data_IF_739056034600
#
_entry.id   IF_739056034600
#
_cell.length_a   1.000
_cell.length_b   1.000
_cell.length_c   1.000
_cell.angle_alpha   90.00
_cell.angle_beta   90.00
_cell.angle_gamma   90.00
#
_symmetry.space_group_name_H-M   'P 1'
#
loop_
_entity.id
_entity.type
_entity.pdbx_description
1 polymer ?
#
# COMPACT_ATOMS: atom_id res chain seq x y z
N UNK A 1 -4.06 -20.88 24.55
CA UNK A 1 -2.77 -21.31 23.69
C UNK A 1 -1.91 -19.82 23.35
N UNK A 2 -0.88 -19.91 24.27
CA UNK A 2 0.26 -18.56 24.11
C UNK A 2 0.53 -18.93 23.10
N UNK A 3 0.87 -17.78 21.91
CA UNK A 3 1.68 -18.25 20.85
C UNK A 3 2.79 -16.81 21.01
N UNK A 4 4.33 -17.48 20.78
CA UNK A 4 5.28 -16.64 21.18
C UNK A 4 6.07 -16.61 19.65
N UNK A 5 6.49 -15.28 19.03
CA UNK A 5 7.25 -15.29 17.85
C UNK A 5 8.77 -15.87 18.04
N UNK A 6 9.18 -16.55 17.14
CA UNK A 6 10.63 -17.09 17.31
C UNK A 6 11.14 -16.24 15.81
N UNK A 7 11.62 -15.00 16.39
CA UNK A 7 12.43 -14.19 15.36
C UNK A 7 13.36 -14.87 14.60
N UNK A 8 14.09 -15.83 15.28
CA UNK A 8 15.68 -16.46 14.80
C UNK A 8 14.93 -17.40 13.06
N UNK A 9 13.87 -17.70 13.17
CA UNK A 9 13.35 -18.66 12.60
C UNK A 9 12.58 -18.05 11.72
N UNK A 10 11.88 -16.39 11.41
CA UNK A 10 11.25 -15.98 10.60
C UNK A 10 12.18 -15.48 9.25
N UNK A 11 11.71 -15.54 8.48
CA UNK A 11 11.90 -14.51 7.30
C UNK A 11 11.40 -13.43 6.89
N UNK A 12 12.22 -12.26 7.47
CA UNK A 12 11.76 -10.52 6.99
C UNK A 12 12.31 -10.37 5.51
N UNK A 13 11.43 -9.16 5.39
CA UNK A 13 11.65 -8.64 3.73
C UNK A 13 11.47 -7.41 3.73
N UNK A 14 11.74 -6.29 3.44
CA UNK A 14 12.22 -5.28 3.33
C UNK A 14 10.49 -4.44 2.03
N UNK A 15 9.88 -3.54 2.49
CA UNK A 15 8.88 -2.82 2.07
C UNK A 15 8.67 -1.51 1.92
N UNK A 16 8.14 -0.90 1.05
CA UNK A 16 7.86 0.38 0.75
C UNK A 16 6.37 0.62 0.42
N UNK A 17 5.94 1.81 1.15
CA UNK A 17 4.51 2.19 0.21
C UNK A 17 4.69 3.45 -0.48
N UNK A 18 4.40 3.02 -1.60
CA UNK A 18 4.84 4.46 -2.83
C UNK A 18 3.20 5.20 -2.83
N UNK A 19 3.10 6.33 -2.54
CA UNK A 19 1.97 7.28 -3.80
C UNK A 19 1.89 7.33 -4.88
N UNK A 20 1.12 7.06 -5.83
CA UNK A 20 0.85 7.40 -7.37
C UNK A 20 0.35 7.98 -7.74
N UNK A 21 0.25 9.32 -8.38
CA UNK A 21 -0.51 9.77 -9.31
C UNK A 21 -0.44 9.66 -10.71
N UNK A 22 -2.07 9.44 -10.71
CA UNK A 22 -2.35 9.48 -12.33
C UNK A 22 -1.42 10.65 -13.32
N UNK A 23 -1.07 10.55 -14.37
CA UNK A 23 -0.28 11.66 -15.46
C UNK A 23 -0.70 12.24 -15.44
N UNK A 24 -0.26 13.60 -15.94
CA UNK A 24 -1.32 14.52 -16.30
C UNK A 24 -1.87 14.61 -17.39
N UNK A 25 -0.95 14.14 -18.43
CA UNK A 25 -1.24 13.82 -20.04
C UNK A 25 -2.61 12.87 -19.82
N UNK A 26 -2.73 11.94 -19.13
CA UNK A 26 -3.79 10.71 -19.06
C UNK A 26 -5.24 11.48 -18.28
N UNK A 27 -5.66 12.39 -17.99
CA UNK A 27 -6.12 13.09 -17.13
C UNK A 27 -7.20 14.27 -17.58
N UNK A 28 -8.21 13.74 -18.18
CA UNK A 28 -9.30 14.39 -18.50
C UNK A 28 -9.44 16.21 -18.29
N UNK A 29 -9.80 17.27 -19.34
CA UNK A 29 -9.79 18.59 -18.77
C UNK A 29 -10.36 18.64 -17.69
N UNK A 30 -10.61 19.92 -16.73
CA UNK A 30 -11.18 19.79 -15.89
C UNK A 30 -11.70 19.11 -14.75
N UNK A 31 -10.61 17.52 -14.70
CA UNK A 31 -11.08 16.52 -13.91
C UNK A 31 -9.35 16.93 -12.65
N UNK A 32 -9.76 16.58 -11.50
CA UNK A 32 -8.78 16.05 -10.90
C UNK A 32 -7.37 15.12 -11.05
N UNK A 33 -6.52 14.70 -10.77
CA UNK A 33 -5.47 13.54 -11.06
C UNK A 33 -6.00 12.24 -9.44
N UNK A 34 -6.17 11.07 -10.04
CA UNK A 34 -6.53 10.48 -8.57
C UNK A 34 -4.90 9.37 -8.40
N UNK A 35 -5.20 9.55 -7.34
CA UNK A 35 -3.86 8.70 -6.72
C UNK A 35 -4.04 6.89 -5.80
N UNK A 36 -2.96 6.55 -5.90
CA UNK A 36 -2.89 5.22 -5.91
C UNK A 36 -1.90 4.89 -4.84
N UNK A 37 -1.95 3.75 -4.04
CA UNK A 37 -1.22 3.34 -2.97
C UNK A 37 -0.54 1.84 -3.44
N UNK A 38 0.86 1.83 -3.76
CA UNK A 38 1.71 0.68 -4.43
C UNK A 38 2.71 0.42 -3.71
N UNK A 39 2.49 -1.09 -3.20
CA UNK A 39 3.22 -1.94 -2.51
C UNK A 39 4.34 -2.32 -3.15
N UNK A 40 5.47 -1.99 -2.78
CA UNK A 40 6.95 -2.69 -3.27
C UNK A 40 7.42 -3.62 -2.18
N UNK A 41 8.06 -5.03 -2.65
CA UNK A 41 8.86 -5.24 -1.76
C UNK A 41 10.56 -5.91 -2.09
N UNK A 42 11.15 -5.76 -1.46
CA UNK A 42 12.88 -7.12 -1.97
C UNK A 42 13.29 -5.87 -2.24
N UNK A 43 14.17 -6.10 -3.47
CA UNK A 43 14.78 -5.27 -4.35
C UNK A 43 14.05 -4.18 -4.92
N UNK A 44 12.92 -3.98 -5.36
CA UNK A 44 12.30 -3.13 -5.81
C UNK A 44 12.21 -1.37 -4.89
N UNK A 45 12.61 -2.22 -3.36
CA UNK A 45 12.66 -0.71 -2.55
C UNK A 45 13.43 -0.03 -3.12
N UNK A 46 13.54 1.46 -2.44
CA UNK A 46 14.32 2.38 -2.81
C UNK A 46 14.66 2.71 -4.36
N UNK A 47 13.98 1.71 -5.13
CA UNK A 47 14.28 2.01 -6.53
C UNK A 47 13.31 3.78 -7.61
N UNK A 48 11.98 3.99 -6.83
CA UNK A 48 11.06 4.62 -7.57
C UNK A 48 11.19 5.95 -6.58
N UNK A 49 11.55 7.12 -7.04
CA UNK A 49 12.39 8.58 -6.21
C UNK A 49 10.91 9.51 -6.69
N UNK A 50 10.43 10.59 -5.30
CA UNK A 50 9.34 11.53 -6.08
C UNK A 50 10.01 12.09 -7.35
N UNK A 51 8.62 12.39 -7.70
CA UNK A 51 8.96 12.91 -9.28
C UNK A 51 8.99 11.89 -10.73
N UNK A 52 9.48 11.15 -10.25
CA UNK A 52 9.66 10.15 -11.72
C UNK A 52 8.35 9.66 -12.19
N UNK A 53 8.60 9.71 -13.57
CA UNK A 53 7.59 8.82 -13.97
C UNK A 53 7.74 7.38 -14.40
N UNK A 54 7.38 6.72 -13.56
CA UNK A 54 7.49 4.83 -13.37
C UNK A 54 5.91 4.10 -13.89
N UNK A 55 6.80 2.72 -14.41
CA UNK A 55 5.67 1.99 -14.77
C UNK A 55 5.82 0.63 -14.04
N UNK A 56 4.44 0.63 -13.31
CA UNK A 56 4.49 -0.87 -11.97
C UNK A 56 3.64 -2.15 -12.82
N UNK A 57 4.34 -2.63 -12.52
CA UNK A 57 3.64 -4.18 -12.87
C UNK A 57 3.53 -4.81 -11.43
N UNK A 58 2.39 -5.27 -11.05
CA UNK A 58 1.91 -6.74 -10.48
C UNK A 58 0.53 -6.69 -10.31
N UNK A 59 0.28 -6.78 -8.76
CA UNK A 59 -1.48 -7.30 -8.96
C UNK A 59 -1.80 -6.30 -7.80
N UNK A 60 -3.66 -5.99 -8.24
CA UNK A 60 -4.14 -5.40 -7.27
C UNK A 60 -4.86 -6.06 -5.99
N UNK A 61 -4.51 -5.60 -4.98
CA UNK A 61 -5.01 -6.30 -3.54
C UNK A 61 -5.47 -5.00 -2.46
N UNK A 62 -6.68 -5.64 -1.94
CA UNK A 62 -7.49 -4.73 -1.17
C UNK A 62 -7.08 -5.03 0.16
N UNK A 63 -6.35 -4.16 1.00
CA UNK A 63 -5.50 -4.14 2.51
C UNK A 63 -6.58 -3.67 3.32
N UNK A 64 -7.37 -4.07 4.32
CA UNK A 64 -7.94 -3.75 5.28
C UNK A 64 -7.53 -2.40 5.93
N UNK A 65 -8.05 -1.40 6.77
CA UNK A 65 -7.73 -0.69 7.43
C UNK A 65 -7.94 -0.84 9.03
N UNK A 66 -6.86 -1.84 9.34
CA UNK A 66 -6.74 -2.58 10.48
C UNK A 66 -6.76 -1.67 11.47
N UNK A 67 -6.63 -0.14 11.69
CA UNK A 67 -6.76 0.42 12.66
C UNK A 67 -8.13 1.14 13.20
N UNK A 68 -8.71 1.24 11.63
CA UNK A 68 -10.24 1.27 12.17
C UNK A 68 -10.95 0.09 11.77
N UNK A 69 -10.91 -1.27 11.92
CA UNK A 69 -11.28 -2.22 12.24
C UNK A 69 -10.90 -2.37 13.93
N UNK A 70 -9.16 -2.87 14.57
CA UNK A 70 -9.60 -2.56 15.90
C UNK A 70 -10.86 -1.86 16.58
N UNK A 71 -11.27 0.23 16.15
CA UNK A 71 -12.11 0.44 17.05
C UNK A 71 -13.40 -0.54 16.78
N UNK A 72 -13.74 -1.26 15.86
CA UNK A 72 -15.01 -2.21 15.11
C UNK A 72 -15.36 -2.81 16.52
N UNK A 73 -15.34 -2.63 18.09
CA UNK A 73 -15.98 -3.39 18.69
C UNK A 73 -17.72 -3.42 19.70
N UNK A 74 -18.11 -3.06 18.35
CA UNK A 74 -19.63 -2.82 18.82
C UNK A 74 -20.39 -1.53 17.73
N UNK A 75 -20.04 -1.77 16.20
CA UNK A 75 -21.48 -1.45 15.14
C UNK A 75 -22.90 -1.81 16.00
N UNK A 76 -23.20 -1.23 16.87
CA UNK A 76 -24.66 -2.04 16.58
C UNK A 76 -24.86 -1.06 15.17
N UNK A 77 -25.49 -1.67 14.47
CA UNK A 77 -26.64 -1.60 13.16
C UNK A 77 -27.80 -1.26 14.19
N UNK A 78 -28.56 0.07 14.01
CA UNK A 78 -30.04 -0.26 14.01
C UNK A 78 -30.56 -0.81 13.15
#
# INVERSE_FOLDING_TARGET
KEWSLVRAESVFVDWQRIKVQENPDEVPAGSLPRTMDVIVRNKQVETAKAGDKVVFTGTLVVVPDVGSMRMAGGVSVK
#
